data_IF_076754384190
#
_entry.id   IF_076754384190
#
_cell.length_a   1.000
_cell.length_b   1.000
_cell.length_c   1.000
_cell.angle_alpha   90.00
_cell.angle_beta   90.00
_cell.angle_gamma   90.00
#
_symmetry.space_group_name_H-M   'P 1'
#
loop_
_entity.id
_entity.type
_entity.pdbx_description
1 polymer ?
#
# COMPACT_ATOMS: atom_id res chain seq x y z
N UNK A 1 -13.79 4.50 50.42
CA UNK A 1 -13.58 2.96 49.24
C UNK A 1 -13.46 2.59 47.92
N UNK A 2 -14.78 2.90 47.88
CA UNK A 2 -15.57 3.05 46.44
C UNK A 2 -15.54 3.48 45.03
N UNK A 3 -15.13 5.14 45.59
CA UNK A 3 -14.67 6.30 44.48
C UNK A 3 -13.42 5.90 43.89
N UNK A 4 -12.27 5.93 44.27
CA UNK A 4 -10.98 5.88 43.87
C UNK A 4 -10.55 4.48 43.18
N UNK A 5 -11.27 3.05 42.52
CA UNK A 5 -11.56 2.14 42.28
C UNK A 5 -12.02 2.55 40.77
N UNK A 6 -12.65 3.47 40.52
CA UNK A 6 -13.35 3.48 39.46
C UNK A 6 -12.42 4.82 38.54
N UNK A 7 -12.11 5.66 39.27
CA UNK A 7 -10.83 6.64 37.99
C UNK A 7 -9.59 5.81 37.95
N UNK A 8 -9.48 4.35 38.23
CA UNK A 8 -8.03 3.68 37.96
C UNK A 8 -8.52 2.90 36.59
N UNK A 9 -9.91 2.42 37.01
CA UNK A 9 -10.52 1.86 35.01
C UNK A 9 -10.21 2.74 34.02
N UNK A 10 -10.58 3.83 34.15
CA UNK A 10 -10.61 5.40 33.54
C UNK A 10 -9.50 5.42 32.35
N UNK A 11 -8.41 5.42 33.45
CA UNK A 11 -7.33 5.53 32.72
C UNK A 11 -6.29 4.36 32.18
N UNK A 12 -6.89 3.08 32.30
CA UNK A 12 -6.87 1.99 30.98
C UNK A 12 -7.37 2.27 29.95
N UNK A 13 -8.09 3.11 29.70
CA UNK A 13 -8.33 3.43 28.52
C UNK A 13 -8.92 4.24 27.38
N UNK A 14 -7.07 4.70 27.82
CA UNK A 14 -6.39 5.89 27.10
C UNK A 14 -5.38 5.19 25.97
N UNK A 15 -6.28 4.48 25.31
CA UNK A 15 -5.63 4.60 23.37
C UNK A 15 -4.50 3.57 23.34
N UNK A 16 -4.37 2.48 23.25
CA UNK A 16 -3.86 1.67 21.72
C UNK A 16 -4.68 2.38 20.50
N UNK A 17 -3.84 3.25 20.26
CA UNK A 17 -4.10 4.09 19.14
C UNK A 17 -3.76 2.72 18.32
N UNK A 18 -4.51 1.93 17.55
CA UNK A 18 -4.33 1.19 16.38
C UNK A 18 -3.86 2.50 15.36
N UNK A 19 -2.31 2.03 15.03
CA UNK A 19 -1.94 3.32 14.27
C UNK A 19 -2.43 2.52 13.13
N UNK A 20 -3.51 3.46 12.29
CA UNK A 20 -4.09 3.26 10.97
C UNK A 20 -2.66 3.38 10.22
N UNK A 21 -1.96 2.58 9.49
CA UNK A 21 -1.45 2.43 8.44
C UNK A 21 -1.41 3.69 7.24
N UNK A 22 -1.12 4.66 6.92
CA UNK A 22 -1.49 5.32 5.64
C UNK A 22 -1.31 4.81 4.19
N UNK A 23 -2.44 4.33 3.81
CA UNK A 23 -1.94 3.27 2.13
C UNK A 23 -2.56 4.20 1.17
N UNK A 24 -1.62 4.02 0.43
CA UNK A 24 -1.60 4.86 -0.94
C UNK A 24 -1.56 3.61 -2.12
N UNK A 25 -2.11 4.44 -3.43
CA UNK A 25 -2.11 3.76 -4.60
C UNK A 25 -1.08 3.86 -5.51
N UNK A 26 -0.40 2.92 -6.18
CA UNK A 26 0.88 2.90 -6.73
C UNK A 26 0.67 3.30 -7.90
N UNK A 27 2.02 3.43 -9.31
CA UNK A 27 1.48 3.59 -10.71
C UNK A 27 2.06 2.49 -11.45
N UNK A 28 1.57 2.62 -12.70
CA UNK A 28 2.01 1.90 -13.98
C UNK A 28 2.28 2.82 -15.59
N UNK A 29 2.82 3.78 -15.07
CA UNK A 29 3.17 4.77 -16.29
C UNK A 29 4.81 4.14 -16.78
N UNK A 30 5.25 2.82 -16.05
CA UNK A 30 6.61 3.20 -17.11
C UNK A 30 7.76 4.42 -16.84
N UNK A 31 7.99 4.15 -18.40
CA UNK A 31 8.61 5.42 -18.44
C UNK A 31 7.65 6.49 -18.87
N UNK A 32 6.63 6.36 -19.28
CA UNK A 32 5.88 7.43 -19.55
C UNK A 32 5.07 8.19 -19.11
N UNK A 33 5.37 9.47 -19.18
CA UNK A 33 4.82 10.95 -17.81
C UNK A 33 4.02 11.76 -19.02
N UNK A 34 3.16 12.60 -18.47
CA UNK A 34 2.05 13.30 -19.31
C UNK A 34 2.49 14.76 -18.43
N UNK A 35 2.74 16.31 -18.95
CA UNK A 35 2.95 17.15 -18.16
C UNK A 35 4.27 17.29 -18.14
N UNK A 36 4.84 18.77 -17.71
CA UNK A 36 6.23 19.26 -17.01
C UNK A 36 7.12 18.76 -15.98
N UNK A 37 7.99 18.01 -15.51
CA UNK A 37 8.52 17.82 -14.86
C UNK A 37 8.39 18.24 -13.46
N UNK A 38 8.01 19.13 -13.67
CA UNK A 38 7.21 20.09 -12.13
C UNK A 38 6.05 19.78 -11.96
N UNK A 39 5.10 19.14 -12.39
CA UNK A 39 3.56 18.82 -12.60
C UNK A 39 3.71 17.35 -12.13
N UNK A 40 4.46 16.93 -12.74
CA UNK A 40 4.61 15.16 -12.33
C UNK A 40 5.51 15.39 -10.95
N UNK A 41 6.80 16.07 -10.06
CA UNK A 41 6.77 15.99 -8.76
C UNK A 41 5.86 16.44 -7.57
N UNK A 42 4.67 17.40 -8.24
CA UNK A 42 3.94 18.34 -7.57
C UNK A 42 2.72 16.78 -7.45
N UNK A 43 2.32 16.06 -8.14
CA UNK A 43 1.66 15.07 -8.56
C UNK A 43 1.59 13.90 -7.50
N UNK A 44 3.38 13.89 -7.81
CA UNK A 44 3.96 13.01 -7.28
C UNK A 44 3.70 13.09 -5.35
N UNK A 45 4.47 14.28 -5.47
CA UNK A 45 4.43 15.11 -3.80
C UNK A 45 2.58 14.87 -3.10
N UNK A 46 1.84 14.93 -4.24
CA UNK A 46 0.31 15.17 -3.05
C UNK A 46 -0.05 13.79 -3.20
N UNK A 47 0.50 13.10 -3.96
CA UNK A 47 0.42 11.24 -3.71
C UNK A 47 0.22 10.72 -2.83
N UNK A 48 1.93 10.64 -2.70
CA UNK A 48 2.42 10.23 -1.53
C UNK A 48 3.30 10.66 -0.07
N UNK A 49 2.60 12.31 0.03
CA UNK A 49 2.73 12.62 1.27
C UNK A 49 2.13 12.06 2.58
N UNK A 50 2.65 11.53 3.60
CA UNK A 50 2.61 10.85 4.79
C UNK A 50 2.24 9.46 4.37
N UNK A 51 2.61 8.50 3.14
CA UNK A 51 2.49 7.30 2.80
C UNK A 51 3.22 6.47 3.50
N UNK A 52 2.70 4.73 4.29
CA UNK A 52 3.83 4.41 4.67
C UNK A 52 3.40 3.17 3.95
N UNK A 53 2.80 3.00 2.93
CA UNK A 53 2.23 1.69 2.37
C UNK A 53 1.68 2.06 0.57
N UNK A 54 2.10 1.98 -0.44
CA UNK A 54 2.35 1.51 -1.74
C UNK A 54 1.68 0.44 -2.43
N UNK A 55 0.33 0.24 -2.80
CA UNK A 55 -0.23 -0.77 -2.52
C UNK A 55 -0.44 -0.56 -4.63
N UNK A 56 0.76 -1.11 -4.99
CA UNK A 56 1.20 -0.81 -6.81
C UNK A 56 2.58 -0.85 -6.92
N UNK A 57 3.20 0.30 -8.03
CA UNK A 57 4.53 0.36 -8.43
C UNK A 57 4.82 1.65 -7.73
N UNK A 58 5.86 2.13 -6.96
CA UNK A 58 6.73 2.98 -7.06
C UNK A 58 7.73 3.34 -8.10
N UNK A 59 7.05 4.40 -9.22
CA UNK A 59 7.94 4.91 -10.47
C UNK A 59 8.13 6.49 -10.04
N UNK A 60 9.66 6.50 -9.95
CA UNK A 60 10.18 7.66 -9.99
C UNK A 60 11.12 7.78 -11.19
N UNK A 61 10.54 8.67 -12.01
CA UNK A 61 11.10 8.83 -13.13
C UNK A 61 11.22 10.39 -14.06
N UNK A 62 12.22 10.48 -15.06
CA UNK A 62 12.33 11.42 -15.59
C UNK A 62 12.38 13.63 -14.21
N UNK A 63 12.32 13.20 -13.07
CA UNK A 63 13.18 13.86 -12.33
C UNK A 63 14.05 14.94 -12.32
N UNK A 64 13.79 16.02 -12.42
CA UNK A 64 14.71 17.36 -12.32
C UNK A 64 15.62 17.59 -11.31
N UNK A 65 16.53 18.50 -11.33
CA UNK A 65 17.46 18.24 -10.19
C UNK A 65 16.95 19.15 -8.90
N UNK A 66 17.32 19.12 -8.13
CA UNK A 66 17.44 19.72 -6.14
C UNK A 66 15.88 19.82 -5.88
N UNK A 67 15.64 18.42 -6.16
CA UNK A 67 14.01 18.25 -6.05
C UNK A 67 13.66 17.47 -4.36
N UNK A 68 12.65 17.74 -3.65
CA UNK A 68 12.78 17.56 -1.98
C UNK A 68 11.71 16.25 -2.48
N UNK A 69 12.42 14.84 -1.76
CA UNK A 69 12.03 13.76 -1.87
C UNK A 69 11.34 13.18 -0.43
N UNK A 70 11.74 14.60 0.60
CA UNK A 70 11.48 14.12 1.79
C UNK A 70 10.04 13.82 2.16
N UNK A 71 8.74 13.71 1.40
CA UNK A 71 7.76 13.26 1.35
C UNK A 71 7.66 11.67 1.85
N UNK A 72 8.78 11.26 1.11
CA UNK A 72 8.68 9.55 0.91
C UNK A 72 9.70 8.97 2.07
N UNK A 73 9.88 9.58 2.95
CA UNK A 73 10.55 9.28 4.05
C UNK A 73 9.67 8.40 5.05
N UNK A 74 8.13 8.29 5.17
CA UNK A 74 7.75 7.82 5.60
C UNK A 74 7.13 6.06 4.91
N UNK A 75 7.72 5.74 3.35
CA UNK A 75 7.09 4.82 2.76
C UNK A 75 8.10 3.37 3.65
N UNK A 76 7.34 2.56 3.88
CA UNK A 76 7.84 1.23 4.19
C UNK A 76 7.63 -0.02 3.86
N UNK A 77 6.77 -0.05 2.73
CA UNK A 77 6.24 -1.21 2.15
C UNK A 77 6.01 -0.67 0.86
N UNK A 78 6.54 -1.36 -0.54
CA UNK A 78 5.94 -1.25 -1.76
C UNK A 78 5.75 -2.35 -2.20
N UNK A 79 4.12 -2.94 -3.09
CA UNK A 79 3.50 -4.36 -2.75
C UNK A 79 3.45 -4.79 -4.69
N UNK A 80 4.38 -3.98 -5.46
CA UNK A 80 4.79 -4.15 -7.03
C UNK A 80 5.86 -3.77 -7.28
N UNK A 81 6.67 -3.17 -7.92
CA UNK A 81 8.18 -2.69 -8.44
C UNK A 81 8.04 -1.30 -8.07
N UNK A 82 9.79 -1.39 -7.49
CA UNK A 82 10.31 -0.01 -7.88
C UNK A 82 11.12 0.46 -8.74
N UNK A 83 10.76 1.43 -9.22
CA UNK A 83 11.55 1.96 -10.62
C UNK A 83 11.84 3.57 -10.57
N UNK A 84 13.82 3.51 -10.46
CA UNK A 84 13.93 4.93 -10.51
C UNK A 84 14.79 5.16 -11.75
N UNK A 85 14.31 5.70 -12.68
CA UNK A 85 15.23 5.96 -14.07
C UNK A 85 14.85 7.65 -14.53
N UNK A 86 15.57 7.67 -15.93
CA UNK A 86 15.84 8.59 -16.25
C UNK A 86 15.88 10.09 -15.40
N UNK A 87 16.32 10.20 -14.01
CA UNK A 87 16.16 11.19 -13.58
C UNK A 87 17.60 11.80 -12.92
N UNK A 88 17.64 13.21 -12.56
CA UNK A 88 18.95 14.07 -12.41
C UNK A 88 18.72 14.46 -10.98
N UNK A 89 18.60 13.44 -9.73
CA UNK A 89 19.01 13.48 -8.27
C UNK A 89 20.14 12.92 -7.26
N UNK A 90 20.36 13.23 -6.62
CA UNK A 90 21.63 12.91 -5.90
C UNK A 90 20.61 11.44 -4.88
N UNK A 91 20.30 12.22 -4.37
CA UNK A 91 19.34 11.00 -3.04
C UNK A 91 18.23 11.12 -2.88
N UNK A 92 17.63 9.83 -2.67
CA UNK A 92 16.21 9.01 -2.10
C UNK A 92 16.06 9.38 -0.80
N UNK A 93 15.50 9.34 0.37
CA UNK A 93 14.81 9.25 1.48
C UNK A 93 14.27 8.30 1.95
N UNK A 94 14.51 6.71 0.86
CA UNK A 94 13.85 5.99 1.67
C UNK A 94 14.15 4.89 2.59
N UNK A 95 14.86 5.42 3.51
CA UNK A 95 15.31 5.03 4.97
C UNK A 95 14.79 4.22 5.23
N UNK A 96 12.67 4.05 5.49
CA UNK A 96 12.17 3.40 6.45
C UNK A 96 11.32 2.24 5.07
N UNK A 97 12.25 1.98 3.69
CA UNK A 97 11.37 1.52 3.17
C UNK A 97 12.14 -0.35 3.37
N UNK A 98 11.32 -0.96 3.99
CA UNK A 98 11.66 -2.44 4.01
C UNK A 98 11.45 -3.62 2.94
N UNK A 99 10.90 -3.38 2.37
CA UNK A 99 9.97 -4.48 2.26
C UNK A 99 9.66 -4.24 -0.25
N UNK A 100 9.99 -4.49 -0.76
CA UNK A 100 9.63 -4.56 -2.08
C UNK A 100 9.03 -6.11 -2.09
N UNK A 101 7.64 -6.47 -2.23
CA UNK A 101 7.13 -7.95 -2.91
C UNK A 101 7.18 -8.13 -3.89
N UNK A 102 6.89 -7.22 -4.88
CA UNK A 102 7.00 -7.35 -7.05
C UNK A 102 6.06 -8.37 -6.79
N UNK A 103 4.78 -8.23 -6.72
CA UNK A 103 3.33 -9.06 -7.01
C UNK A 103 3.62 -8.09 -8.28
N UNK A 104 3.75 -7.40 -9.16
CA UNK A 104 4.18 -7.01 -10.07
C UNK A 104 5.80 -6.75 -10.36
N UNK A 105 6.31 -6.87 -11.52
CA UNK A 105 7.75 -6.54 -11.66
C UNK A 105 8.08 -5.74 -13.13
N UNK A 106 8.93 -4.66 -13.03
CA UNK A 106 9.55 -3.73 -13.90
C UNK A 106 9.82 -4.74 -15.34
N UNK A 107 9.50 -4.85 -16.30
CA UNK A 107 10.02 -5.71 -17.87
C UNK A 107 9.78 -7.08 -17.39
N UNK A 108 8.70 -7.60 -16.48
CA UNK A 108 8.67 -8.97 -15.75
C UNK A 108 9.15 -9.66 -15.07
N UNK A 109 10.81 -8.71 -14.75
CA UNK A 109 11.87 -9.71 -14.20
C UNK A 109 12.37 -8.77 -12.82
N UNK A 110 12.57 -7.29 -12.41
CA UNK A 110 12.57 -6.44 -11.64
C UNK A 110 11.62 -6.05 -10.91
N UNK A 111 12.32 -5.95 -9.60
CA UNK A 111 11.45 -5.86 -8.38
C UNK A 111 11.68 -4.06 -8.16
N UNK A 112 13.18 -4.30 -7.97
CA UNK A 112 13.86 -2.86 -8.04
C UNK A 112 14.43 -2.33 -9.23
N UNK A 113 14.83 -1.16 -10.23
CA UNK A 113 15.13 -1.13 -11.57
C UNK A 113 15.45 0.25 -11.30
N UNK A 114 17.11 0.66 -11.44
CA UNK A 114 17.89 1.55 -11.26
C UNK A 114 18.61 1.55 -12.46
N UNK A 115 18.35 3.01 -13.15
CA UNK A 115 18.78 2.96 -14.47
C UNK A 115 18.95 4.46 -15.09
N UNK A 116 20.11 5.24 -16.27
CA UNK A 116 19.55 6.15 -16.65
C UNK A 116 19.63 7.07 -15.61
N UNK A 117 19.94 7.33 -14.39
CA UNK A 117 20.09 8.10 -13.36
C UNK A 117 21.77 9.03 -13.22
N UNK A 118 21.83 9.70 -14.84
CA UNK A 118 23.57 10.29 -14.24
C UNK A 118 23.37 11.37 -15.04
N UNK A 119 23.68 11.98 -14.81
CA UNK A 119 23.67 13.45 -15.38
C UNK A 119 24.81 14.29 -14.85
N UNK A 120 26.55 14.49 -15.01
CA UNK A 120 27.01 14.72 -14.45
C UNK A 120 27.46 14.74 -12.99
N UNK A 121 27.69 15.85 -12.39
CA UNK A 121 27.26 16.27 -10.40
C UNK A 121 26.20 15.57 -10.57
N UNK A 122 25.24 15.14 -10.41
CA UNK A 122 23.56 15.48 -10.42
C UNK A 122 23.36 14.14 -10.60
N UNK A 123 23.82 12.83 -10.92
CA UNK A 123 23.52 11.72 -10.70
C UNK A 123 23.30 10.93 -9.44
N UNK A 124 22.55 10.13 -9.44
CA UNK A 124 21.92 9.28 -8.44
C UNK A 124 23.19 9.11 -7.22
N UNK A 125 23.61 9.36 -6.33
CA UNK A 125 24.78 8.57 -5.43
C UNK A 125 24.35 7.85 -4.17
N UNK A 126 22.90 7.64 -3.72
CA UNK A 126 22.09 7.33 -2.74
C UNK A 126 20.79 6.99 -2.91
N UNK A 127 20.05 5.37 -2.91
CA UNK A 127 18.87 5.32 -2.57
C UNK A 127 18.79 5.69 -1.17
N UNK A 128 18.99 5.52 -0.12
CA UNK A 128 18.60 5.43 0.93
C UNK A 128 17.34 3.98 1.59
N UNK A 129 18.30 2.89 0.95
CA UNK A 129 17.35 1.83 1.19
C UNK A 129 18.18 1.04 2.48
N UNK A 130 18.50 1.70 3.70
CA UNK A 130 19.15 1.41 4.94
C UNK A 130 18.65 0.22 5.21
N UNK A 131 17.58 0.27 5.88
CA UNK A 131 16.34 -1.24 5.95
C UNK A 131 15.59 -1.98 5.53
N UNK A 132 16.16 -1.76 4.15
CA UNK A 132 15.33 -2.75 3.10
C UNK A 132 16.56 -3.85 3.00
N UNK A 133 15.63 -4.96 3.21
CA UNK A 133 16.69 -6.42 3.89
C UNK A 133 16.51 -7.19 2.64
N UNK A 134 17.94 -7.40 2.13
CA UNK A 134 18.14 -8.53 1.20
C UNK A 134 19.08 -9.59 2.09
N UNK A 135 18.65 -10.38 2.00
CA UNK A 135 19.24 -11.31 3.33
C UNK A 135 20.17 -12.21 2.16
N UNK A 136 21.41 -11.47 2.43
CA UNK A 136 22.88 -12.93 1.92
C UNK A 136 23.23 -13.78 2.92
N UNK A 137 22.63 -13.88 3.99
CA UNK A 137 22.71 -14.89 5.26
C UNK A 137 22.63 -16.18 4.41
N UNK A 138 23.63 -17.29 4.21
CA UNK A 138 23.87 -18.46 4.04
C UNK A 138 22.71 -18.97 5.12
N UNK A 139 21.46 -19.21 4.85
CA UNK A 139 20.52 -19.69 6.03
C UNK A 139 20.88 -21.49 5.84
N UNK A 140 20.14 -22.42 7.13
CA UNK A 140 20.38 -23.54 7.65
C UNK A 140 19.58 -23.88 6.47
N UNK A 141 19.64 -25.19 6.07
CA UNK A 141 19.16 -25.52 4.86
C UNK A 141 17.66 -25.99 5.31
N UNK A 142 17.03 -26.31 6.19
CA UNK A 142 15.94 -26.10 6.85
C UNK A 142 15.39 -25.12 6.72
N UNK A 143 15.97 -23.96 7.26
CA UNK A 143 14.46 -22.66 6.77
C UNK A 143 14.66 -22.11 5.68
N UNK A 144 14.03 -22.95 4.21
CA UNK A 144 13.52 -22.30 3.18
C UNK A 144 14.36 -21.22 2.65
N UNK A 145 15.74 -21.08 2.87
CA UNK A 145 16.05 -19.21 2.97
C UNK A 145 15.94 -18.43 3.80
N UNK A 146 15.14 -18.59 4.73
CA UNK A 146 14.63 -17.39 5.39
C UNK A 146 15.16 -18.07 6.70
N UNK A 147 15.67 -16.51 7.23
CA UNK A 147 16.94 -16.59 9.25
C UNK A 147 17.18 -15.36 9.64
N UNK A 148 17.26 -15.14 10.48
CA UNK A 148 17.89 -14.07 11.21
C UNK A 148 19.29 -14.87 11.59
N UNK A 149 19.86 -15.81 11.24
CA UNK A 149 21.06 -16.19 11.74
C UNK A 149 21.19 -18.10 11.02
N UNK A 150 22.59 -18.81 11.06
CA UNK A 150 22.93 -19.06 10.26
C UNK A 150 22.40 -20.95 10.87
N UNK A 151 22.07 -20.83 12.13
CA UNK A 151 22.36 -22.11 13.30
C UNK A 151 20.62 -22.46 12.89
N UNK A 152 20.03 -23.79 12.90
CA UNK A 152 19.49 -24.61 12.95
C UNK A 152 17.47 -24.07 13.63
N UNK A 153 18.36 -23.18 14.42
CA UNK A 153 17.14 -22.67 15.60
C UNK A 153 17.05 -21.26 14.84
N UNK A 154 17.59 -20.62 14.55
CA UNK A 154 17.64 -19.33 13.75
C UNK A 154 16.86 -18.83 12.46
N UNK A 155 15.61 -20.21 12.34
CA UNK A 155 14.67 -19.81 11.14
C UNK A 155 13.57 -19.05 11.34
N UNK A 156 13.36 -18.49 10.39
CA UNK A 156 12.07 -17.72 10.26
C UNK A 156 10.90 -18.68 10.68
N UNK A 157 9.94 -17.95 11.40
CA UNK A 157 8.60 -18.22 10.68
C UNK A 157 7.68 -18.46 9.67
N UNK A 158 7.39 -19.23 9.13
CA UNK A 158 6.81 -20.14 7.47
C UNK A 158 6.71 -18.56 6.66
N UNK A 159 5.55 -18.08 7.43
CA UNK A 159 5.10 -16.87 7.04
C UNK A 159 5.78 -15.34 7.06
N UNK A 160 6.77 -15.62 7.26
CA UNK A 160 7.73 -14.23 6.90
C UNK A 160 8.17 -14.26 5.43
N UNK A 161 8.50 -12.48 5.00
CA UNK A 161 9.11 -12.51 3.79
C UNK A 161 10.24 -11.81 4.15
N UNK A 162 11.38 -11.99 3.54
CA UNK A 162 12.24 -10.66 3.26
C UNK A 162 13.45 -11.06 4.70
N UNK A 163 13.29 -11.46 5.71
CA UNK A 163 13.61 -11.97 7.21
C UNK A 163 12.77 -11.50 8.27
N UNK A 164 13.53 -12.03 9.12
CA UNK A 164 12.94 -11.97 10.58
C UNK A 164 13.94 -11.56 11.43
N UNK A 165 13.27 -10.84 13.03
CA UNK A 165 14.55 -10.80 14.55
C UNK A 165 14.44 -11.74 15.44
N UNK A 166 13.35 -12.66 14.94
CA UNK A 166 13.14 -13.96 15.94
C UNK A 166 12.36 -15.29 14.57
N UNK A 167 11.79 -16.17 15.88
CA UNK A 167 11.30 -17.19 15.29
C UNK A 167 9.32 -16.84 15.13
N UNK A 168 9.11 -16.30 15.74
CA UNK A 168 8.03 -15.76 15.97
C UNK A 168 6.72 -15.78 14.78
N UNK A 169 6.10 -15.68 14.59
CA UNK A 169 5.12 -14.83 13.63
C UNK A 169 4.90 -13.27 13.56
N UNK A 170 4.79 -12.60 14.42
CA UNK A 170 5.23 -11.17 14.81
C UNK A 170 6.73 -10.55 14.63
N UNK A 171 7.29 -11.16 14.90
CA UNK A 171 9.01 -10.74 14.22
C UNK A 171 9.13 -10.65 13.12
N UNK A 172 8.61 -11.53 12.18
CA UNK A 172 8.77 -10.96 10.42
C UNK A 172 8.89 -9.66 10.11
N UNK A 173 10.27 -9.73 9.28
CA UNK A 173 9.97 -8.36 8.83
C UNK A 173 8.84 -7.88 8.06
N UNK A 174 8.41 -9.02 7.14
CA UNK A 174 7.17 -8.87 6.45
C UNK A 174 6.58 -10.41 6.42
N UNK A 175 5.16 -10.19 6.44
CA UNK A 175 4.40 -11.58 5.97
C UNK A 175 4.48 -11.98 4.12
N UNK A 176 4.91 -13.05 4.41
CA UNK A 176 4.94 -13.53 2.89
C UNK A 176 3.41 -13.45 2.41
N UNK A 177 2.02 -14.53 2.83
CA UNK A 177 0.69 -13.48 2.66
C UNK A 177 0.22 -12.81 3.33
N UNK A 178 -0.36 -12.34 4.36
CA UNK A 178 -1.14 -11.77 4.75
C UNK A 178 -0.60 -11.19 6.27
N UNK A 179 -0.93 -10.15 6.79
CA UNK A 179 -0.54 -9.52 8.67
C UNK A 179 -2.06 -9.00 8.86
N UNK A 180 -1.85 -10.07 9.74
CA UNK A 180 -3.57 -9.57 10.70
C UNK A 180 -3.29 -9.26 12.31
N UNK A 181 -3.50 -8.28 12.56
CA UNK A 181 -3.20 -7.64 13.26
C UNK A 181 -1.36 -7.27 13.34
N UNK A 182 -0.46 -7.93 14.23
CA UNK A 182 1.28 -7.93 14.35
C UNK A 182 1.71 -9.15 14.03
N UNK A 183 0.76 -9.89 14.03
CA UNK A 183 1.25 -11.47 13.19
C UNK A 183 0.98 -11.60 11.65
N UNK A 184 1.90 -12.28 11.32
CA UNK A 184 1.70 -12.81 9.64
C UNK A 184 0.90 -14.44 9.90
N UNK A 185 0.07 -14.34 8.49
CA UNK A 185 -0.96 -15.31 8.84
C UNK A 185 -1.06 -15.80 7.15
N UNK A 186 -1.17 -17.15 6.82
CA UNK A 186 -1.58 -17.75 5.72
C UNK A 186 -3.24 -17.45 4.92
N UNK A 187 -3.96 -16.88 5.75
CA UNK A 187 -5.08 -16.36 5.13
C UNK A 187 -6.31 -15.94 6.21
N UNK A 188 -6.38 -14.58 6.15
CA UNK A 188 -7.31 -13.68 7.08
C UNK A 188 -8.58 -14.50 7.74
N UNK A 189 -9.34 -14.05 8.94
CA UNK A 189 -9.94 -15.35 9.22
C UNK A 189 -11.09 -15.11 8.28
N UNK A 190 -11.87 -16.45 8.48
CA UNK A 190 -12.70 -16.86 7.08
C UNK A 190 -14.48 -16.30 7.63
N UNK A 191 -15.20 -16.33 6.83
CA UNK A 191 -16.76 -15.56 6.88
C UNK A 191 -17.22 -16.84 7.97
N UNK A 192 -16.82 -17.71 7.48
CA UNK A 192 -17.54 -19.25 8.24
C UNK A 192 -16.63 -19.90 9.09
N UNK A 193 -17.01 -20.46 10.16
CA UNK A 193 -16.45 -21.10 11.52
C UNK A 193 -17.21 -22.31 11.64
N UNK A 194 -16.48 -23.85 11.80
CA UNK A 194 -17.09 -24.57 11.72
C UNK A 194 -17.59 -24.96 13.03
N UNK A 195 -18.80 -24.93 13.32
CA UNK A 195 -19.29 -25.29 14.84
C UNK A 195 -19.28 -27.16 14.80
N UNK A 196 -18.32 -27.79 15.73
CA UNK A 196 -18.30 -28.99 15.82
C UNK A 196 -19.51 -29.72 16.47
N UNK A 197 -20.17 -29.24 17.42
CA UNK A 197 -21.44 -29.53 17.85
C UNK A 197 -22.59 -29.50 17.42
N UNK A 198 -22.93 -28.61 16.62
CA UNK A 198 -24.09 -28.21 15.44
C UNK A 198 -23.71 -29.30 13.94
N UNK A 199 -22.30 -29.75 13.97
CA UNK A 199 -22.24 -30.01 12.57
C UNK A 199 -22.61 -29.23 11.54
N UNK A 200 -22.32 -28.25 11.61
CA UNK A 200 -22.75 -27.10 10.16
C UNK A 200 -21.71 -25.83 10.28
N UNK A 201 -21.19 -25.07 9.25
CA UNK A 201 -21.04 -23.84 9.26
C UNK A 201 -21.89 -22.48 9.74
N UNK A 202 -21.10 -21.58 10.95
CA UNK A 202 -21.61 -20.49 11.20
C UNK A 202 -21.16 -19.46 11.19
N UNK A 203 -21.55 -18.20 11.05
CA UNK A 203 -20.94 -16.88 10.93
C UNK A 203 -19.89 -16.82 12.05
N UNK A 204 -18.79 -16.72 11.70
CA UNK A 204 -17.22 -15.97 12.67
C UNK A 204 -18.10 -14.65 13.02
N UNK A 205 -17.71 -14.63 14.18
CA UNK A 205 -17.85 -12.93 14.81
C UNK A 205 -16.60 -12.33 14.25
N UNK A 206 -15.65 -12.57 13.82
CA UNK A 206 -14.30 -12.74 13.84
C UNK A 206 -13.67 -12.81 12.36
N UNK A 207 -14.64 -12.62 11.51
CA UNK A 207 -14.22 -12.60 9.87
C UNK A 207 -13.97 -11.51 9.78
N UNK A 208 -12.67 -11.54 8.84
CA UNK A 208 -12.08 -10.15 8.51
C UNK A 208 -12.09 -10.58 6.46
N UNK A 209 -11.45 -9.62 5.47
CA UNK A 209 -11.59 -9.58 4.96
C UNK A 209 -10.09 -9.69 4.37
N UNK A 210 -9.32 -9.89 3.47
CA UNK A 210 -8.15 -9.72 2.61
C UNK A 210 -8.27 -8.33 1.74
N UNK A 211 -7.82 -7.19 2.28
CA UNK A 211 -7.29 -6.48 1.45
C UNK A 211 -5.56 -6.01 0.89
N UNK A 212 -5.44 -6.53 -0.35
CA UNK A 212 -3.77 -6.82 0.00
C UNK A 212 -2.99 -7.59 0.53
N UNK A 213 -2.29 -7.22 1.33
CA UNK A 213 -1.31 -7.65 2.57
C UNK A 213 -1.76 -8.11 4.08
N UNK A 214 -2.81 -7.62 3.90
CA UNK A 214 -3.43 -7.56 5.52
C UNK A 214 -4.71 -7.57 5.47
N UNK A 215 -5.59 -8.35 6.62
CA UNK A 215 -6.87 -8.15 7.22
C UNK A 215 -7.53 -7.53 7.74
N UNK A 216 -8.89 -7.09 7.18
CA UNK A 216 -9.29 -5.49 7.52
C UNK A 216 -10.88 -6.23 8.21
N UNK A 217 -11.35 -5.69 8.96
CA UNK A 217 -12.44 -6.06 9.75
C UNK A 217 -13.83 -5.78 8.80
N UNK A 218 -13.60 -4.57 7.87
CA UNK A 218 -14.56 -4.02 7.05
C UNK A 218 -13.98 -3.46 5.38
N UNK A 219 -14.02 -4.36 4.63
CA UNK A 219 -13.95 -3.50 3.16
C UNK A 219 -13.75 -2.10 2.86
N UNK A 220 -12.84 -0.88 2.94
CA UNK A 220 -13.20 -0.09 2.37
C UNK A 220 -14.49 -0.04 1.35
N UNK A 221 -15.55 0.93 1.47
CA UNK A 221 -17.04 0.36 0.56
C UNK A 221 -16.89 1.85 -0.45
N UNK A 222 -16.24 1.66 -1.75
CA UNK A 222 -16.76 2.09 -2.55
C UNK A 222 -17.88 3.36 -2.16
N UNK A 223 -17.96 4.56 -2.12
CA UNK A 223 -18.83 5.54 -1.97
C UNK A 223 -18.71 5.82 -3.19
N UNK A 224 -20.25 5.88 -4.06
CA UNK A 224 -21.16 6.68 -5.28
C UNK A 224 -21.08 8.16 -4.99
N UNK A 225 -21.29 8.63 -6.08
CA UNK A 225 -22.03 10.31 -6.01
C UNK A 225 -23.10 10.44 -4.82
N UNK A 226 -23.78 10.23 -5.22
CA UNK A 226 -25.03 10.71 -4.53
C UNK A 226 -25.19 9.70 -2.58
N UNK A 227 -23.86 9.28 -2.33
CA UNK A 227 -23.97 8.59 -0.76
C UNK A 227 -24.02 10.26 -0.18
N UNK A 228 -24.52 9.89 1.38
CA UNK A 228 -24.92 11.13 2.49
C UNK A 228 -23.94 11.36 2.43
N UNK A 229 -22.43 11.10 2.32
CA UNK A 229 -21.45 11.48 2.87
C UNK A 229 -21.14 12.17 1.90
N UNK A 230 -21.12 12.25 0.49
CA UNK A 230 -20.28 12.71 -0.68
C UNK A 230 -20.89 13.58 -0.74
N UNK A 231 -19.66 14.87 -0.83
CA UNK A 231 -20.04 16.10 -1.38
C UNK A 231 -20.14 16.42 -3.38
N UNK A 232 -19.91 14.97 -3.90
CA UNK A 232 -19.44 15.07 -5.11
C UNK A 232 -20.87 14.65 -5.39
N UNK A 233 -20.97 15.90 -7.02
CA UNK A 233 -22.03 15.78 -7.83
C UNK A 233 -21.47 14.95 -9.09
N UNK A 234 -20.66 14.29 -9.42
CA UNK A 234 -20.28 13.37 -10.66
C UNK A 234 -19.14 12.79 -10.70
N UNK A 235 -18.86 11.48 -11.33
CA UNK A 235 -17.42 11.12 -11.35
C UNK A 235 -17.06 12.03 -12.50
N UNK A 236 -15.40 12.32 -12.10
CA UNK A 236 -14.21 13.12 -12.41
C UNK A 236 -13.33 12.67 -12.72
N UNK A 237 -12.21 13.03 -13.49
CA UNK A 237 -10.80 12.83 -13.11
C UNK A 237 -9.88 12.88 -11.77
N UNK A 238 -10.61 13.55 -10.70
CA UNK A 238 -9.94 13.22 -9.46
C UNK A 238 -10.34 12.04 -8.35
N UNK A 239 -11.82 11.97 -8.87
CA UNK A 239 -12.29 10.73 -8.09
C UNK A 239 -12.41 9.52 -8.40
N UNK A 240 -12.42 9.48 -9.74
CA UNK A 240 -12.72 8.12 -10.62
C UNK A 240 -11.40 6.57 -10.08
N UNK A 241 -10.52 7.27 -9.60
CA UNK A 241 -9.35 6.39 -9.01
C UNK A 241 -9.76 5.34 -7.41
N UNK A 242 -10.50 6.20 -7.05
CA UNK A 242 -11.44 6.05 -5.98
C UNK A 242 -12.58 4.56 -6.39
N UNK A 243 -12.76 4.54 -7.50
CA UNK A 243 -13.35 3.21 -8.09
C UNK A 243 -12.37 1.93 -8.34
N UNK A 244 -10.92 1.75 -7.85
CA UNK A 244 -10.46 0.59 -8.54
C UNK A 244 -10.27 -0.35 -7.49
N UNK A 245 -10.50 -1.38 -8.58
CA UNK A 245 -10.62 -2.95 -7.32
C UNK A 245 -12.67 -3.07 -6.82
N UNK A 246 -13.63 -1.79 -7.34
CA UNK A 246 -14.90 -2.11 -6.56
C UNK A 246 -15.65 -3.33 -7.09
N UNK A 247 -15.84 -4.09 -6.27
CA UNK A 247 -17.03 -4.59 -6.93
C UNK A 247 -18.70 -4.32 -6.57
N UNK A 248 -18.69 -3.46 -5.17
CA UNK A 248 -19.70 -2.85 -4.94
C UNK A 248 -19.94 -1.49 -4.25
N UNK A 249 -20.74 -0.84 -5.15
CA UNK A 249 -20.66 0.29 -4.90
C UNK A 249 -22.13 1.01 -4.39
N UNK A 250 -21.86 2.00 -2.81
CA UNK A 250 -23.19 2.10 -2.46
C UNK A 250 -23.07 3.81 -2.94
N UNK A 251 -24.54 3.95 -3.25
CA UNK A 251 -24.66 5.20 -3.85
C UNK A 251 -25.18 5.35 -5.35
N UNK A 252 -25.44 5.99 -6.08
CA UNK A 252 -25.13 6.79 -7.76
C UNK A 252 -23.92 6.48 -8.28
N UNK A 253 -23.84 6.35 -9.41
CA UNK A 253 -22.41 7.12 -10.24
C UNK A 253 -23.31 7.81 -10.76
N UNK A 254 -23.04 9.37 -11.25
CA UNK A 254 -23.34 10.06 -12.25
C UNK A 254 -21.96 10.57 -12.73
N UNK A 255 -22.26 10.87 -14.51
CA UNK A 255 -21.45 11.08 -15.10
C UNK A 255 -21.90 12.53 -15.97
N UNK A 256 -21.96 13.74 -15.53
CA UNK A 256 -21.70 15.25 -15.91
C UNK A 256 -21.24 15.30 -16.88
N UNK A 257 -21.39 16.55 -17.62
CA UNK A 257 -20.32 17.02 -18.46
C UNK A 257 -19.49 17.80 -18.10
N UNK A 258 -19.31 18.46 -16.66
CA UNK A 258 -18.62 19.01 -15.77
C UNK A 258 -17.17 18.02 -15.62
N UNK A 259 -17.54 16.50 -15.15
CA UNK A 259 -17.11 15.47 -14.67
C UNK A 259 -15.92 15.00 -16.15
N UNK A 260 -16.78 14.70 -17.65
CA UNK A 260 -16.53 14.46 -18.51
C UNK A 260 -15.48 15.25 -19.34
N UNK A 261 -15.33 16.54 -19.72
CA UNK A 261 -15.02 17.82 -20.54
C UNK A 261 -14.06 18.10 -19.34
N UNK A 262 -14.20 18.43 -18.22
CA UNK A 262 -13.58 18.87 -17.16
C UNK A 262 -14.00 19.87 -16.16
N UNK A 263 -13.68 20.33 -15.28
CA UNK A 263 -14.25 21.85 -14.97
C UNK A 263 -13.30 22.97 -14.62
N UNK A 264 -12.60 24.27 -15.22
CA UNK A 264 -11.87 25.15 -14.89
C UNK A 264 -12.03 25.53 -14.09
N UNK A 265 -13.02 25.87 -13.47
CA UNK A 265 -13.20 26.69 -12.06
C UNK A 265 -12.77 25.94 -11.13
N UNK A 266 -12.93 24.49 -10.76
CA UNK A 266 -12.17 23.80 -9.94
C UNK A 266 -11.15 23.13 -10.43
N UNK A 267 -10.39 23.27 -10.96
CA UNK A 267 -9.28 22.80 -11.50
C UNK A 267 -10.16 21.35 -11.82
N UNK A 268 -10.40 20.67 -12.17
CA UNK A 268 -10.63 19.74 -12.82
C UNK A 268 -10.18 19.30 -14.27
N UNK A 269 -9.73 18.02 -14.47
CA UNK A 269 -9.01 17.56 -15.43
C UNK A 269 -10.28 17.22 -16.56
N UNK A 270 -10.60 17.28 -17.78
CA UNK A 270 -11.40 16.25 -18.90
C UNK A 270 -11.13 14.83 -18.47
N UNK A 271 -12.36 13.98 -18.24
CA UNK A 271 -12.04 12.42 -17.89
C UNK A 271 -11.22 11.17 -18.88
N UNK A 272 -10.68 10.98 -18.47
CA UNK A 272 -10.13 10.13 -19.40
C UNK A 272 -10.85 8.83 -19.91
N UNK A 273 -11.01 8.81 -21.11
CA UNK A 273 -12.00 7.51 -21.54
C UNK A 273 -11.06 6.12 -21.28
N UNK A 274 -10.00 5.85 -21.15
CA UNK A 274 -9.10 4.61 -20.77
C UNK A 274 -9.67 4.74 -19.21
N UNK A 275 -9.57 5.30 -18.38
CA UNK A 275 -10.31 5.47 -17.44
C UNK A 275 -11.23 4.81 -16.51
N UNK A 276 -12.45 4.45 -17.66
CA UNK A 276 -13.42 4.24 -17.08
C UNK A 276 -13.98 2.56 -17.46
N UNK A 277 -12.48 2.12 -17.34
CA UNK A 277 -12.47 0.62 -16.85
C UNK A 277 -11.98 0.48 -15.44
N UNK A 278 -12.03 1.03 -14.82
CA UNK A 278 -12.00 1.09 -13.13
C UNK A 278 -13.48 0.44 -12.88
N UNK A 279 -14.78 0.47 -13.87
CA UNK A 279 -15.92 0.19 -13.12
C UNK A 279 -15.89 -1.38 -13.71
N UNK A 280 -14.84 -1.90 -14.45
CA UNK A 280 -15.06 -3.13 -14.85
C UNK A 280 -15.01 -4.49 -13.92
N UNK A 281 -14.92 -4.19 -12.35
CA UNK A 281 -14.92 -5.22 -11.43
C UNK A 281 -15.97 -4.53 -10.91
N UNK A 282 -17.23 -3.76 -11.04
CA UNK A 282 -18.15 -3.62 -10.15
C UNK A 282 -19.54 -4.66 -11.05
N UNK A 283 -20.10 -5.30 -9.78
CA UNK A 283 -21.14 -6.00 -9.90
C UNK A 283 -22.19 -5.87 -9.22
N UNK A 284 -22.34 -4.78 -8.55
CA UNK A 284 -23.78 -4.22 -7.83
C UNK A 284 -23.62 -2.60 -7.31
N UNK A 285 -24.63 -1.62 -7.97
CA UNK A 285 -24.44 -0.08 -7.49
C UNK A 285 -25.60 -0.61 -6.66
N UNK A 286 -26.20 0.41 -5.50
CA UNK A 286 -26.89 0.42 -4.75
C UNK A 286 -27.79 1.30 -4.47
#
# INVERSE_FOLDING_TARGET
>A
MRLQVLALLLLYLQGASAQTEEVCTGTKNGLSYTGSSVQHYNMMKAHYNGCEIITGNLEITLMVQDIDFSFLGSVREVTGYVLIATSQFRRLPLEQLRVIRGTTLYDKEWALSVFLNFEGQYGLESLGLTHLTVTKTVCAPQCHGRCFGPSPHQCCYTECAGGCNGTKDTECIACEHVKHLDACVSQCPRSLIYNKHAFRMEPNPDAMYQYGSRCLQKCPMCEGTDSSKSERQTVDSKNIDSFINCTKIQGSLHFLVTGIDGDVFNDIAPLDPQKLKVFSTVREIT
#
